data_IF_606965878993
#
_entry.id   IF_606965878993
#
_cell.length_a   1.000
_cell.length_b   1.000
_cell.length_c   1.000
_cell.angle_alpha   90.00
_cell.angle_beta   90.00
_cell.angle_gamma   90.00
#
_symmetry.space_group_name_H-M   'P 1'
#
loop_
_entity.id
_entity.type
_entity.pdbx_description
1 polymer ?
#
# COMPACT_ATOMS: atom_id res chain seq x y z
N UNK A 1 6.01 -14.88 4.43
CA UNK A 1 6.07 -13.57 3.75
C UNK A 1 4.93 -13.72 3.19
N UNK A 2 4.37 -12.25 3.03
CA UNK A 2 3.11 -11.45 3.11
C UNK A 2 3.00 -11.14 1.27
N UNK A 3 2.12 -10.84 0.82
CA UNK A 3 1.45 -10.08 -0.31
C UNK A 3 2.01 -8.64 0.34
N UNK A 4 2.93 -7.93 -0.95
CA UNK A 4 3.31 -6.60 -0.53
C UNK A 4 2.61 -5.75 -1.61
N UNK A 5 2.46 -4.65 -1.45
CA UNK A 5 1.64 -3.14 -2.16
C UNK A 5 2.41 -2.45 -1.89
N UNK A 6 2.65 -2.01 -3.56
CA UNK A 6 3.42 -0.52 -3.72
C UNK A 6 2.99 0.64 -4.21
N UNK A 7 3.54 1.52 -3.62
CA UNK A 7 2.40 2.40 -3.65
C UNK A 7 3.81 4.09 -5.02
N UNK A 8 2.91 3.89 -5.77
CA UNK A 8 4.43 4.75 -6.98
C UNK A 8 3.62 6.41 -6.84
N UNK A 9 4.81 6.96 -6.99
CA UNK A 9 4.95 8.53 -7.20
C UNK A 9 5.42 9.01 -8.67
N UNK A 10 5.33 10.20 -8.68
CA UNK A 10 6.05 11.01 -10.38
C UNK A 10 4.87 11.27 -11.17
N UNK A 11 5.15 11.89 -12.10
CA UNK A 11 3.89 12.45 -12.74
C UNK A 11 3.45 11.78 -13.69
N UNK A 12 4.03 10.10 -13.96
CA UNK A 12 3.59 9.35 -14.89
C UNK A 12 3.41 8.06 -13.95
N UNK A 13 2.18 7.45 -13.70
CA UNK A 13 1.95 6.39 -13.28
C UNK A 13 2.69 4.94 -14.22
N UNK A 14 2.39 4.87 -15.06
CA UNK A 14 2.44 4.24 -16.10
C UNK A 14 4.19 4.03 -16.36
N UNK A 15 4.85 4.85 -15.91
CA UNK A 15 6.71 5.34 -16.10
C UNK A 15 6.78 4.27 -14.59
N UNK A 16 6.61 4.85 -13.91
CA UNK A 16 6.91 3.82 -12.75
C UNK A 16 6.40 2.67 -12.61
N UNK A 17 4.69 2.17 -13.05
CA UNK A 17 4.95 0.88 -13.05
C UNK A 17 5.75 0.10 -14.24
N UNK A 18 6.44 0.70 -14.94
CA UNK A 18 7.52 -0.04 -15.81
C UNK A 18 8.99 -0.18 -15.00
N UNK A 19 9.27 0.72 -14.35
CA UNK A 19 10.29 0.93 -13.60
C UNK A 19 10.04 -0.70 -12.81
N UNK A 20 9.46 -0.47 -12.28
CA UNK A 20 8.51 -1.64 -10.90
C UNK A 20 8.86 -3.51 -11.79
N UNK A 21 8.72 -2.95 -12.95
CA UNK A 21 8.44 -4.37 -13.75
C UNK A 21 9.94 -4.90 -14.17
N UNK A 22 10.28 -3.62 -14.45
CA UNK A 22 12.12 -3.75 -14.84
C UNK A 22 12.88 -4.27 -13.27
N UNK A 23 13.13 -3.60 -12.29
CA UNK A 23 13.75 -4.10 -10.86
C UNK A 23 13.30 -5.16 -10.48
N UNK A 24 11.81 -6.21 -11.19
CA UNK A 24 11.52 -7.41 -10.58
C UNK A 24 11.53 -8.02 -11.96
N UNK A 25 12.49 -8.57 -12.35
CA UNK A 25 11.99 -9.67 -13.63
C UNK A 25 11.80 -10.37 -13.00
N UNK A 26 10.71 -10.85 -13.81
CA UNK A 26 9.74 -12.54 -13.44
C UNK A 26 9.64 -12.93 -12.00
N UNK A 27 8.78 -11.31 -11.10
CA UNK A 27 8.03 -11.49 -10.14
C UNK A 27 6.71 -11.39 -10.59
N UNK A 28 5.59 -12.31 -9.87
CA UNK A 28 4.13 -11.97 -10.46
C UNK A 28 3.85 -10.35 -9.94
N UNK A 29 3.44 -9.65 -10.99
CA UNK A 29 3.22 -8.30 -10.56
C UNK A 29 1.88 -7.86 -11.06
N UNK A 30 0.83 -7.06 -10.46
CA UNK A 30 -0.28 -6.69 -10.14
C UNK A 30 -1.13 -5.71 -10.50
N UNK A 31 -1.33 -5.01 -11.49
CA UNK A 31 -1.72 -3.31 -10.99
C UNK A 31 -2.88 -3.31 -10.36
N UNK A 32 -3.20 -2.53 -9.23
CA UNK A 32 -4.40 -2.53 -9.17
C UNK A 32 -5.53 -1.66 -9.92
N UNK A 33 -6.64 -1.08 -9.34
CA UNK A 33 -7.57 -0.28 -10.63
C UNK A 33 -7.11 1.37 -9.73
N UNK A 34 -6.40 1.45 -8.89
CA UNK A 34 -5.43 2.63 -8.76
C UNK A 34 -4.17 2.48 -9.61
N UNK A 35 -4.01 3.16 -10.98
CA UNK A 35 -2.85 3.32 -11.45
C UNK A 35 -1.14 3.48 -10.90
N UNK A 36 -1.53 4.05 -9.45
CA UNK A 36 -0.70 4.26 -8.46
C UNK A 36 -0.09 2.92 -7.53
N UNK A 37 -0.97 2.22 -7.43
CA UNK A 37 -1.22 1.00 -6.59
C UNK A 37 -0.77 -0.35 -7.14
N UNK A 38 0.26 -1.21 -7.14
CA UNK A 38 0.47 -2.41 -7.50
C UNK A 38 0.89 -3.79 -6.42
N UNK A 39 1.06 -4.79 -7.10
CA UNK A 39 0.53 -6.14 -5.62
C UNK A 39 1.85 -6.97 -6.25
N UNK A 40 3.02 -7.43 -5.85
CA UNK A 40 3.93 -8.36 -6.08
C UNK A 40 4.59 -8.87 -4.50
N UNK A 41 5.29 -9.71 -4.68
CA UNK A 41 5.50 -10.82 -3.77
C UNK A 41 7.13 -10.61 -3.81
N UNK A 42 7.71 -9.77 -2.51
CA UNK A 42 9.19 -9.81 -3.00
C UNK A 42 9.96 -10.32 -1.79
N UNK A 43 11.40 -10.70 -1.99
CA UNK A 43 12.01 -11.73 -1.04
C UNK A 43 13.31 -10.83 -0.34
N UNK A 44 13.89 -10.78 0.51
CA UNK A 44 14.91 -10.49 1.20
C UNK A 44 16.19 -9.88 0.30
N UNK A 45 16.20 -10.59 -1.24
CA UNK A 45 16.76 -10.32 -2.33
C UNK A 45 16.50 -9.42 -2.77
N UNK A 46 15.42 -8.90 -3.09
CA UNK A 46 14.55 -7.94 -3.81
C UNK A 46 14.65 -6.50 -3.11
N UNK A 47 15.09 -6.40 -2.07
CA UNK A 47 15.12 -5.16 -0.98
C UNK A 47 16.20 -4.19 -1.59
N UNK A 48 17.34 -4.44 -2.59
CA UNK A 48 18.22 -3.69 -2.93
C UNK A 48 18.00 -3.33 -4.23
N UNK A 49 16.79 -3.32 -4.96
CA UNK A 49 16.06 -3.26 -6.17
C UNK A 49 15.33 -1.38 -5.99
N UNK A 50 14.20 -1.88 -4.33
CA UNK A 50 13.65 -0.77 -3.96
C UNK A 50 14.49 0.38 -3.62
N UNK A 51 15.69 0.30 -3.46
CA UNK A 51 16.71 1.09 -2.95
C UNK A 51 16.77 2.07 -3.88
N UNK A 52 16.75 1.35 -4.92
CA UNK A 52 17.34 2.69 -6.54
C UNK A 52 15.88 2.73 -7.13
N UNK A 53 15.14 2.37 -6.61
CA UNK A 53 13.93 2.78 -7.12
C UNK A 53 13.23 4.18 -7.22
N UNK A 54 12.97 4.86 -8.63
CA UNK A 54 12.74 6.51 -8.22
C UNK A 54 11.29 6.51 -8.62
N UNK A 55 10.31 5.47 -9.00
CA UNK A 55 8.80 5.18 -9.26
C UNK A 55 7.99 4.80 -7.86
N UNK A 56 8.97 4.00 -6.88
CA UNK A 56 8.66 4.03 -5.39
C UNK A 56 8.55 4.44 -4.40
N UNK A 57 6.72 5.18 -3.95
CA UNK A 57 7.13 6.41 -2.91
C UNK A 57 6.92 5.27 -1.22
N UNK A 58 6.50 4.19 -1.51
CA UNK A 58 6.29 3.28 -0.36
C UNK A 58 6.21 1.82 -0.71
N UNK A 59 6.30 1.06 0.38
CA UNK A 59 5.50 -0.88 0.25
C UNK A 59 5.51 -0.66 1.66
N UNK A 60 4.07 -1.66 1.49
CA UNK A 60 3.30 -1.82 2.71
C UNK A 60 3.77 -3.50 2.70
N UNK A 61 4.27 -4.01 3.76
CA UNK A 61 4.05 -5.32 3.97
C UNK A 61 2.92 -5.81 4.77
N UNK A 62 2.60 -6.88 4.46
CA UNK A 62 1.78 -7.46 4.82
C UNK A 62 -0.07 -6.58 4.48
N UNK A 63 0.42 -5.91 3.12
CA UNK A 63 -0.57 -4.99 2.97
C UNK A 63 -2.07 -5.47 2.24
N UNK A 64 -3.31 -5.02 2.86
CA UNK A 64 -4.21 -5.38 2.29
C UNK A 64 -5.22 -4.37 1.56
N UNK A 65 -5.46 -4.69 0.16
CA UNK A 65 -6.99 -4.27 -1.03
C UNK A 65 -7.83 -4.24 -0.14
N UNK A 66 -8.87 -3.49 0.06
CA UNK A 66 -10.36 -3.69 0.34
C UNK A 66 -11.49 -2.76 -0.24
N UNK A 67 -11.88 -3.31 -1.03
CA UNK A 67 -13.07 -2.38 -1.57
C UNK A 67 -13.99 -1.44 -0.42
N UNK A 68 -13.96 -0.23 -0.10
CA UNK A 68 -14.83 1.17 0.58
C UNK A 68 -15.65 0.62 0.56
N UNK A 69 -16.99 -0.22 1.53
CA UNK A 69 -18.14 0.16 1.22
C UNK A 69 -18.70 1.03 2.94
N UNK A 70 -18.47 1.69 4.01
CA UNK A 70 -18.26 2.57 4.61
C UNK A 70 -17.14 2.18 6.28
N UNK A 71 -17.61 3.18 6.71
CA UNK A 71 -16.19 3.59 8.24
C UNK A 71 -16.15 2.02 8.93
N UNK A 72 -17.47 1.75 9.45
CA UNK A 72 -17.65 0.82 10.27
C UNK A 72 -16.91 -0.64 9.77
N UNK A 73 -16.89 -1.06 8.64
CA UNK A 73 -16.79 -2.43 7.49
C UNK A 73 -15.16 -1.94 7.87
N UNK A 74 -14.54 -1.28 7.39
CA UNK A 74 -13.18 -0.76 7.51
C UNK A 74 -12.64 -0.84 8.43
N UNK A 75 -13.24 -0.08 9.71
CA UNK A 75 -12.39 -0.56 11.11
C UNK A 75 -12.73 -1.79 11.69
N UNK A 76 -13.53 -2.78 11.31
CA UNK A 76 -13.63 -3.84 11.31
C UNK A 76 -12.06 -4.50 10.71
N UNK A 77 -12.12 -4.03 9.71
CA UNK A 77 -11.04 -5.14 8.88
C UNK A 77 -9.75 -4.20 9.08
N UNK A 78 -9.38 -3.55 9.99
CA UNK A 78 -8.24 -2.94 10.53
C UNK A 78 -7.94 -3.39 11.74
N UNK A 79 -8.41 -3.50 12.38
CA UNK A 79 -8.86 -4.06 13.85
C UNK A 79 -8.22 -5.73 13.63
N UNK A 80 -8.98 -6.11 13.00
CA UNK A 80 -8.50 -7.99 12.44
C UNK A 80 -7.26 -7.66 11.76
N UNK A 81 -6.64 -7.09 10.78
CA UNK A 81 -5.48 -7.04 10.29
C UNK A 81 -4.32 -6.65 11.75
N UNK A 82 -4.83 -5.61 12.24
CA UNK A 82 -3.88 -5.69 13.75
C UNK A 82 -3.53 -6.86 14.33
N UNK A 83 -4.64 -7.57 14.63
CA UNK A 83 -4.71 -8.85 15.69
C UNK A 83 -3.80 -9.64 14.57
N UNK A 84 -3.57 -9.97 13.54
CA UNK A 84 -2.69 -10.89 13.21
C UNK A 84 -1.32 -10.22 12.78
N UNK A 85 -1.45 -9.08 12.42
CA UNK A 85 -0.14 -8.35 12.48
C UNK A 85 0.13 -7.44 12.88
N UNK A 86 0.47 -7.53 14.67
CA UNK A 86 0.74 -6.81 15.91
C UNK A 86 1.24 -5.54 15.32
N UNK A 87 1.12 -4.71 15.80
CA UNK A 87 2.55 -3.33 16.05
C UNK A 87 3.67 -4.13 16.79
N UNK A 88 5.43 -3.93 16.56
CA UNK A 88 6.31 -4.15 17.05
C UNK A 88 6.51 -3.64 18.42
N UNK A 89 5.24 -3.75 19.38
CA UNK A 89 5.54 -3.00 20.53
C UNK A 89 5.32 -1.31 20.55
N UNK A 90 5.15 -0.78 19.51
CA UNK A 90 5.01 0.52 19.11
C UNK A 90 3.99 0.51 18.90
N UNK A 91 3.33 2.06 19.08
CA UNK A 91 2.02 3.32 19.19
C UNK A 91 1.65 2.83 17.87
N UNK A 92 0.43 2.21 17.43
CA UNK A 92 0.31 2.20 15.99
C UNK A 92 -0.99 3.24 15.92
N UNK A 93 -0.91 4.02 14.41
CA UNK A 93 -2.00 4.98 14.28
C UNK A 93 -2.60 4.85 12.88
N UNK A 94 -3.73 5.04 12.70
CA UNK A 94 -4.59 5.15 11.35
C UNK A 94 -4.26 6.60 10.60
N UNK A 95 -3.53 6.64 9.14
CA UNK A 95 -3.18 7.39 8.74
C UNK A 95 -3.97 7.05 7.39
N UNK A 96 -5.05 8.41 7.18
CA UNK A 96 -5.40 8.48 5.74
C UNK A 96 -4.68 8.95 4.88
N UNK A 97 -3.95 8.31 3.77
CA UNK A 97 -3.10 8.48 2.93
C UNK A 97 -4.05 8.50 1.55
N UNK A 98 -3.73 9.33 0.53
CA UNK A 98 -3.91 9.79 -0.72
C UNK A 98 -3.20 9.81 -1.97
N UNK A 99 -3.62 8.59 -2.66
CA UNK A 99 -2.67 8.31 -4.00
C UNK A 99 -3.91 8.87 -5.45
N UNK A 100 -3.93 10.43 -5.45
CA UNK A 100 -4.73 10.61 -6.32
C UNK A 100 -5.66 11.64 -5.72
N UNK A 101 -7.08 11.75 -6.27
CA UNK A 101 -8.46 12.71 -5.92
C UNK A 101 -9.10 12.08 -5.04
N UNK A 102 -9.85 12.98 -4.05
CA UNK A 102 -10.42 12.50 -2.56
C UNK A 102 -11.51 11.67 -3.13
N UNK A 103 -11.67 10.62 -2.29
CA UNK A 103 -12.94 10.16 -2.20
C UNK A 103 -13.87 10.70 -1.95
N UNK A 104 -15.09 10.88 -2.67
CA UNK A 104 -16.50 11.71 -2.40
C UNK A 104 -16.95 11.37 -0.93
N UNK A 105 -17.31 11.96 -0.45
CA UNK A 105 -17.86 12.09 1.38
C UNK A 105 -16.66 11.21 2.89
N UNK A 106 -15.51 11.06 1.85
CA UNK A 106 -14.61 10.75 3.34
C UNK A 106 -13.57 12.00 3.85
N UNK A 107 -14.37 12.58 4.77
CA UNK A 107 -13.30 13.18 6.00
C UNK A 107 -11.66 12.60 6.46
N UNK A 108 -10.57 12.91 5.88
CA UNK A 108 -9.57 12.68 6.88
C UNK A 108 -9.83 12.46 8.28
N UNK A 109 -10.53 13.78 8.96
CA UNK A 109 -10.92 13.61 10.55
C UNK A 109 -11.94 12.49 10.98
N UNK A 110 -12.64 11.51 9.89
CA UNK A 110 -12.98 10.77 10.39
C UNK A 110 -12.23 9.57 10.68
N UNK A 111 -11.30 9.39 10.09
CA UNK A 111 -10.09 8.11 10.45
C UNK A 111 -9.04 8.47 11.39
N UNK A 112 -8.88 9.58 11.52
CA UNK A 112 -8.20 10.50 12.35
C UNK A 112 -8.16 9.99 13.71
N UNK A 113 -7.86 9.26 14.69
CA UNK A 113 -7.83 8.25 16.23
C UNK A 113 -7.05 7.59 16.20
N UNK A 114 -5.92 7.63 17.18
CA UNK A 114 -5.70 5.82 17.18
C UNK A 114 -6.70 4.97 17.58
N UNK A 115 -6.36 3.61 17.04
CA UNK A 115 -7.13 2.47 16.79
C UNK A 115 -6.27 1.88 18.24
#
# INVERSE_FOLDING_TARGET
MGEHIVALRGWHPALAQAEVRALFPGRNIQPFASPRLMQLQLNEEDLPNISISSGIEAIFNNGENHPFNNVESIRSIIKSHLEVNPPNDEACAVVAWKHGRGIEGVSRSAFAGRV
#
